data_IF_030649125174
#
_entry.id   IF_030649125174
#
_cell.length_a   1.000
_cell.length_b   1.000
_cell.length_c   1.000
_cell.angle_alpha   90.00
_cell.angle_beta   90.00
_cell.angle_gamma   90.00
#
_symmetry.space_group_name_H-M   'P 1'
#
loop_
_entity.id
_entity.type
_entity.pdbx_description
1 polymer ?
#
# COMPACT_ATOMS: atom_id res chain seq x y z
N UNK A 1 -20.15 15.84 0.78
CA UNK A 1 -19.41 15.19 1.42
C UNK A 1 -18.37 14.65 0.31
N UNK A 2 -17.52 15.74 0.00
CA UNK A 2 -16.36 15.37 -1.10
C UNK A 2 -15.71 14.62 -0.98
N UNK A 3 -14.40 13.68 -1.56
CA UNK A 3 -13.52 13.30 -0.90
C UNK A 3 -12.10 13.56 -1.48
N UNK A 4 -12.12 14.65 -0.63
CA UNK A 4 -11.71 15.55 -0.55
C UNK A 4 -10.03 14.53 0.28
N UNK A 5 -8.40 14.70 -1.11
CA UNK A 5 -7.60 14.02 -0.41
C UNK A 5 -7.35 14.83 0.74
N UNK A 6 -7.19 14.62 2.18
CA UNK A 6 -6.68 15.24 3.12
C UNK A 6 -5.29 13.99 3.74
N UNK A 7 -5.06 15.07 3.75
CA UNK A 7 -3.81 14.10 4.60
C UNK A 7 -3.62 15.21 6.40
N UNK A 8 -3.91 14.68 7.28
CA UNK A 8 -3.09 15.42 8.64
C UNK A 8 -1.34 14.44 9.20
N UNK A 9 -0.67 15.60 9.05
CA UNK A 9 0.70 14.88 9.38
C UNK A 9 1.08 15.20 10.27
N UNK A 10 1.58 14.79 11.28
CA UNK A 10 2.37 14.63 12.90
C UNK A 10 3.87 14.46 12.87
N UNK A 11 4.37 13.79 11.37
CA UNK A 11 5.68 12.96 12.02
C UNK A 11 5.92 12.57 10.17
N UNK A 12 6.74 12.03 9.70
CA UNK A 12 7.06 11.49 8.19
C UNK A 12 7.27 10.03 8.53
N UNK A 13 7.53 9.18 9.55
CA UNK A 13 7.57 8.15 9.81
C UNK A 13 6.27 7.34 9.65
N UNK A 14 5.37 7.90 9.64
CA UNK A 14 4.26 7.01 10.38
C UNK A 14 4.04 6.79 11.89
N UNK A 15 4.60 7.15 12.84
CA UNK A 15 4.62 6.71 14.18
C UNK A 15 3.25 7.25 15.40
N UNK A 16 3.48 8.71 14.64
CA UNK A 16 2.00 9.40 15.07
C UNK A 16 0.78 8.77 14.88
N UNK A 17 0.19 8.12 16.07
CA UNK A 17 -0.88 7.68 16.17
C UNK A 17 -2.03 8.53 16.33
N UNK A 18 -1.79 10.10 15.85
CA UNK A 18 -2.48 10.95 15.14
C UNK A 18 -2.20 11.07 13.43
N UNK A 19 -1.33 10.54 12.81
CA UNK A 19 -1.56 10.80 11.71
C UNK A 19 -2.94 10.39 10.83
N UNK A 20 -3.12 11.24 10.03
CA UNK A 20 -4.76 10.71 9.11
C UNK A 20 -4.15 10.80 7.59
N UNK A 21 -5.11 10.11 7.10
CA UNK A 21 -5.03 9.84 5.11
C UNK A 21 -5.89 9.24 4.80
N UNK A 22 -6.03 9.32 3.36
CA UNK A 22 -7.61 8.32 2.98
C UNK A 22 -6.39 7.35 2.35
N UNK A 23 -7.32 5.89 1.70
CA UNK A 23 -6.74 5.36 1.02
C UNK A 23 -6.89 5.66 -0.77
N UNK A 24 -7.64 6.97 -0.96
CA UNK A 24 -7.40 7.49 -1.94
C UNK A 24 -6.48 9.13 -2.35
N UNK A 25 -6.03 9.55 -1.14
CA UNK A 25 -5.15 10.05 -0.98
C UNK A 25 -3.74 9.45 -1.33
N UNK A 26 -3.12 8.14 -0.70
CA UNK A 26 -2.34 7.47 -0.72
C UNK A 26 -2.13 6.88 -2.57
N UNK A 27 -3.36 6.36 -3.13
CA UNK A 27 -3.55 6.49 -4.24
C UNK A 27 -2.85 7.32 -5.09
N UNK A 28 -3.47 8.51 -5.06
CA UNK A 28 -3.03 9.73 -5.83
C UNK A 28 -1.49 9.60 -5.57
N UNK A 29 -1.02 9.47 -4.81
CA UNK A 29 0.33 10.09 -4.32
C UNK A 29 1.31 8.86 -5.25
N UNK A 30 0.85 7.63 -5.04
CA UNK A 30 1.36 6.56 -5.95
C UNK A 30 1.34 6.84 -7.56
N UNK A 31 0.29 7.20 -7.83
CA UNK A 31 0.34 7.60 -9.55
C UNK A 31 0.86 8.88 -9.97
N UNK A 32 1.05 9.74 -8.70
CA UNK A 32 1.50 10.99 -9.27
C UNK A 32 3.29 10.80 -8.94
N UNK A 33 3.53 9.95 -8.21
CA UNK A 33 5.02 9.42 -7.72
C UNK A 33 5.82 8.86 -8.95
N UNK A 34 4.58 7.78 -9.61
CA UNK A 34 5.02 6.87 -10.48
C UNK A 34 5.77 7.89 -11.77
N UNK A 35 4.74 9.08 -12.05
CA UNK A 35 4.76 9.80 -13.41
C UNK A 35 6.05 11.10 -13.40
N UNK A 36 6.64 11.14 -12.01
CA UNK A 36 7.65 11.96 -11.61
C UNK A 36 8.66 11.48 -12.38
N UNK A 37 9.55 12.59 -12.21
CA UNK A 37 11.09 12.56 -12.85
C UNK A 37 12.21 11.43 -12.01
N UNK A 38 12.09 11.43 -10.50
CA UNK A 38 12.23 10.72 -10.00
C UNK A 38 10.70 9.40 -9.86
N UNK A 39 10.54 8.67 -10.05
CA UNK A 39 9.72 7.92 -10.03
C UNK A 39 10.03 5.89 -10.11
N UNK A 40 10.89 5.77 -10.58
CA UNK A 40 11.71 4.74 -11.10
C UNK A 40 12.99 4.69 -9.65
N UNK A 41 13.36 5.76 -8.97
CA UNK A 41 14.04 5.68 -7.23
C UNK A 41 13.25 5.13 -6.63
N UNK A 42 11.89 6.17 -6.65
CA UNK A 42 10.66 5.83 -5.89
C UNK A 42 10.17 4.20 -5.69
N UNK A 43 9.67 3.72 -7.13
CA UNK A 43 9.50 2.60 -6.79
C UNK A 43 10.39 1.34 -6.74
N UNK A 44 11.74 1.66 -6.70
CA UNK A 44 12.68 0.81 -6.35
C UNK A 44 12.90 0.56 -4.99
N UNK A 45 12.77 1.89 -4.31
CA UNK A 45 12.48 1.66 -2.70
C UNK A 45 11.82 0.88 -2.11
N UNK A 46 10.42 0.52 -2.66
CA UNK A 46 9.37 -0.14 -2.03
C UNK A 46 9.47 -1.94 -2.16
N UNK A 47 9.83 -2.02 -0.98
CA UNK A 47 10.26 -3.35 -0.76
C UNK A 47 9.09 -4.48 -1.73
N UNK A 48 9.61 -5.76 -2.72
CA UNK A 48 9.56 -6.91 -3.34
C UNK A 48 8.94 -7.84 -1.96
N UNK A 49 7.75 -8.58 -2.28
CA UNK A 49 7.85 -9.98 -1.94
C UNK A 49 9.18 -10.67 -1.54
N UNK A 50 10.05 -11.25 -0.25
CA UNK A 50 11.22 -11.80 0.31
C UNK A 50 12.15 -10.28 0.14
N UNK A 51 11.54 -9.22 0.66
CA UNK A 51 12.26 -8.36 1.33
C UNK A 51 11.43 -7.34 2.19
N UNK A 52 12.46 -7.15 3.53
CA UNK A 52 12.26 -6.52 4.47
C UNK A 52 11.13 -7.20 5.49
N UNK A 53 9.50 -6.13 5.56
CA UNK A 53 8.46 -6.58 6.50
C UNK A 53 7.99 -7.22 5.34
N UNK A 54 7.92 -7.77 3.76
CA UNK A 54 7.19 -8.58 3.01
C UNK A 54 7.60 -9.68 2.65
N UNK A 55 9.00 -10.29 3.97
CA UNK A 55 9.67 -11.51 3.11
C UNK A 55 8.97 -12.92 3.28
N UNK A 56 7.94 -12.92 3.93
CA UNK A 56 7.38 -13.96 4.17
C UNK A 56 5.57 -13.63 3.54
N UNK A 57 5.46 -12.66 2.91
CA UNK A 57 4.56 -12.20 2.76
C UNK A 57 4.49 -12.14 0.97
N UNK A 58 3.42 -12.53 0.51
CA UNK A 58 2.62 -12.21 -1.06
C UNK A 58 3.61 -13.10 -1.95
N UNK A 59 4.18 -14.31 -2.00
CA UNK A 59 5.19 -14.81 -2.68
C UNK A 59 4.68 -15.02 -4.09
N UNK A 60 5.58 -14.92 -5.14
CA UNK A 60 4.79 -15.52 -6.60
C UNK A 60 4.25 -14.33 -6.88
N UNK A 61 3.87 -13.30 -6.60
CA UNK A 61 3.28 -11.98 -7.19
C UNK A 61 4.77 -10.86 -7.44
N UNK A 62 4.02 -10.17 -8.48
CA UNK A 62 4.88 -9.03 -9.12
C UNK A 62 3.89 -7.64 -8.28
N UNK A 63 4.65 -7.80 -7.05
CA UNK A 63 4.73 -6.37 -6.44
C UNK A 63 5.70 -5.48 -5.65
N UNK A 64 5.22 -4.36 -5.39
CA UNK A 64 6.37 -3.20 -4.74
C UNK A 64 5.44 -2.43 -4.10
N UNK A 65 5.48 -2.42 -2.54
CA UNK A 65 4.85 -2.00 -1.38
C UNK A 65 5.61 -1.78 -0.18
N UNK A 66 4.74 -1.09 0.87
CA UNK A 66 5.35 -0.28 1.84
C UNK A 66 3.94 -0.96 2.62
N UNK A 67 4.55 -1.51 4.01
CA UNK A 67 3.54 -2.09 4.77
C UNK A 67 3.74 -0.64 6.23
N UNK A 68 2.67 -1.01 6.62
CA UNK A 68 2.68 0.34 8.22
C UNK A 68 2.10 -0.61 9.17
N UNK A 69 2.33 -0.32 10.39
CA UNK A 69 1.79 -1.20 11.53
C UNK A 69 1.95 -0.30 12.87
N UNK A 70 1.11 0.17 13.92
CA UNK A 70 0.96 0.48 14.89
C UNK A 70 0.15 -0.28 16.12
N UNK A 71 0.84 0.03 17.45
CA UNK A 71 0.71 -1.17 18.27
C UNK A 71 -0.25 -0.46 19.49
N UNK A 72 -0.03 0.86 19.23
CA UNK A 72 -0.71 1.61 20.60
C UNK A 72 -1.92 1.69 20.02
N UNK A 73 -2.57 2.44 18.79
CA UNK A 73 -3.71 2.05 18.11
C UNK A 73 -4.17 1.24 17.10
N UNK A 74 -4.40 0.40 17.30
CA UNK A 74 -3.63 -0.51 16.31
C UNK A 74 -4.06 -0.41 14.80
N UNK A 75 -3.50 -0.64 13.90
CA UNK A 75 -3.71 -0.11 12.96
C UNK A 75 -2.66 -1.12 11.89
N UNK A 76 -2.87 -1.41 10.49
CA UNK A 76 -2.20 -2.13 9.52
C UNK A 76 -2.48 -1.89 8.31
N UNK A 77 -1.55 -1.35 7.75
CA UNK A 77 -1.43 -1.01 6.18
C UNK A 77 -0.76 -1.46 5.24
N UNK A 78 -0.99 -1.78 3.92
CA UNK A 78 -0.39 -1.95 2.94
C UNK A 78 -0.57 -1.14 1.72
N UNK A 79 0.42 -0.42 0.71
CA UNK A 79 -0.27 0.02 0.05
C UNK A 79 1.36 0.47 -1.31
N UNK A 80 0.73 0.16 -2.46
CA UNK A 80 2.13 0.06 -3.25
C UNK A 80 1.43 -0.09 -5.00
N UNK A 81 2.21 -1.00 -5.32
CA UNK A 81 1.91 -1.62 -7.16
C UNK A 81 1.84 -2.94 -6.95
N UNK A 82 1.24 -3.91 -7.83
CA UNK A 82 0.61 -4.73 -8.30
C UNK A 82 0.88 -5.11 -9.66
N UNK A 83 1.21 -5.88 -9.91
CA UNK A 83 1.50 -6.60 -11.72
C UNK A 83 0.12 -7.15 -11.76
N UNK A 84 -1.16 -7.19 -12.26
CA UNK A 84 -2.31 -7.75 -13.26
C UNK A 84 -1.58 -9.35 -13.61
N UNK A 85 -2.52 -10.19 -13.92
CA UNK A 85 -2.58 -11.39 -14.84
C UNK A 85 -2.73 -10.59 -16.05
N UNK A 86 -3.47 -9.74 -16.57
CA UNK A 86 -3.50 -9.22 -17.87
C UNK A 86 -2.21 -8.22 -18.32
N UNK A 87 -1.23 -8.17 -17.27
CA UNK A 87 -0.05 -7.22 -17.59
C UNK A 87 -0.08 -5.90 -17.27
N UNK A 88 -1.30 -5.46 -17.05
CA UNK A 88 -1.49 -3.95 -16.43
C UNK A 88 -0.73 -3.82 -14.69
N UNK A 89 -0.43 -2.71 -15.00
CA UNK A 89 0.53 -2.29 -13.47
C UNK A 89 -0.95 -1.54 -12.62
N UNK A 90 -1.48 -1.95 -11.44
CA UNK A 90 -2.18 -1.05 -11.00
C UNK A 90 -1.67 -0.55 -9.36
N UNK A 91 -1.95 0.36 -9.15
CA UNK A 91 -1.63 0.73 -7.47
C UNK A 91 -2.58 0.89 -6.48
N UNK A 92 -2.90 0.64 -5.65
CA UNK A 92 -3.18 -0.30 -4.64
C UNK A 92 -3.32 0.54 -2.89
N UNK A 93 -4.31 1.29 -2.38
CA UNK A 93 -3.95 1.12 -1.22
C UNK A 93 -4.62 0.48 0.11
N UNK A 94 -4.60 0.06 1.34
CA UNK A 94 -5.36 -1.03 1.83
C UNK A 94 -4.73 -0.10 3.57
N UNK A 95 -6.01 0.71 4.21
CA UNK A 95 -5.22 1.25 4.99
C UNK A 95 -6.63 0.31 6.76
N UNK A 96 -5.69 -0.29 7.83
CA UNK A 96 -6.88 -0.92 8.64
C UNK A 96 -6.89 -0.43 9.97
N UNK A 97 -7.85 0.44 10.59
CA UNK A 97 -7.91 0.81 11.75
C UNK A 97 -8.30 0.32 13.10
N UNK A 98 -8.12 -0.06 13.90
CA UNK A 98 -8.85 -1.21 15.12
C UNK A 98 -8.52 -2.59 15.25
N UNK A 99 -7.34 -3.07 14.33
CA UNK A 99 -7.35 -4.28 13.83
C UNK A 99 -5.65 -4.71 13.88
N UNK A 100 -5.22 -5.29 15.04
CA UNK A 100 -3.36 -5.57 14.56
C UNK A 100 -3.11 -5.63 13.89
N UNK A 101 -2.29 -5.88 13.09
CA UNK A 101 -1.18 -7.13 11.80
C UNK A 101 -1.81 -8.56 12.15
N UNK A 102 -1.45 -8.69 12.75
CA UNK A 102 -1.95 -10.60 12.67
C UNK A 102 -3.31 -10.66 12.24
N UNK A 103 -4.06 -9.61 12.20
CA UNK A 103 -5.90 -9.67 12.13
C UNK A 103 -5.86 -9.19 10.57
N UNK A 104 -5.11 -8.25 10.23
CA UNK A 104 -5.17 -7.51 9.27
C UNK A 104 -4.44 -8.07 7.88
N UNK A 105 -3.30 -8.27 8.13
CA UNK A 105 -2.54 -8.86 7.06
C UNK A 105 -3.29 -10.13 5.98
N UNK A 106 -3.52 -11.07 6.91
CA UNK A 106 -4.22 -12.03 6.05
C UNK A 106 -5.60 -11.36 4.93
N UNK A 107 -6.28 -10.51 5.36
CA UNK A 107 -7.13 -9.52 4.62
C UNK A 107 -6.01 -8.91 3.46
N UNK A 108 -5.49 -8.36 3.95
CA UNK A 108 -4.92 -7.06 3.29
C UNK A 108 -3.99 -7.98 2.13
N UNK A 109 -3.17 -8.87 2.37
CA UNK A 109 -2.44 -10.01 1.33
C UNK A 109 -3.97 -10.82 0.56
N UNK A 110 -4.92 -11.35 0.99
CA UNK A 110 -5.63 -11.69 -0.01
C UNK A 110 -6.46 -10.58 -0.84
N UNK A 111 -6.77 -9.91 -0.44
CA UNK A 111 -7.14 -8.33 -1.73
C UNK A 111 -5.86 -8.16 -2.83
N UNK A 112 -4.67 -8.21 -2.04
CA UNK A 112 -3.62 -7.81 -3.01
C UNK A 112 -3.96 -9.05 -4.26
N UNK A 113 -3.84 -10.51 -3.17
CA UNK A 113 -4.02 -11.31 -4.65
C UNK A 113 -5.12 -11.33 -5.84
N UNK A 114 -5.78 -11.02 -4.97
CA UNK A 114 -7.58 -10.72 -6.26
C UNK A 114 -7.17 -9.84 -7.18
N UNK A 115 -6.08 -8.69 -6.81
CA UNK A 115 -5.89 -7.74 -7.60
C UNK A 115 -4.72 -8.14 -8.35
N UNK A 116 -3.96 -9.16 -8.52
CA UNK A 116 -2.94 -9.74 -8.88
C UNK A 116 -3.41 -10.16 -10.14
N UNK A 117 -4.04 -11.39 -9.61
CA UNK A 117 -5.41 -12.25 -10.70
C UNK A 117 -6.85 -11.28 -11.34
N UNK A 118 -6.78 -10.28 -11.48
CA UNK A 118 -7.90 -9.70 -12.32
C UNK A 118 -7.09 -9.65 -13.72
N UNK A 119 -8.18 -9.34 -14.74
CA UNK A 119 -7.64 -9.35 -15.96
C UNK A 119 -8.53 -7.55 -15.91
N UNK A 120 -7.73 -6.49 -15.35
CA UNK A 120 -7.69 -5.19 -15.91
C UNK A 120 -7.28 -5.09 -16.86
N UNK A 121 -7.54 -4.14 -18.04
CA UNK A 121 -7.01 -3.52 -19.04
C UNK A 121 -7.53 -2.04 -18.88
N UNK A 122 -6.57 -1.35 -19.47
CA UNK A 122 -6.85 -0.11 -19.38
C UNK A 122 -7.22 0.35 -21.02
#
# INVERSE_FOLDING_TARGET
RGWHVRAGVRDGSGLSDQDRTSPLGIVTLLLDARRASWGRAFVRSLPTPGQGTLADRLTGLRLRAKTGTLFVRPASALSGYVRTAAGTTVAFSILTAGYGSREAEPVEDAIVRILASARISV
#
